data_IF_873188439153
#
_entry.id   IF_873188439153
#
_cell.length_a   1.000
_cell.length_b   1.000
_cell.length_c   1.000
_cell.angle_alpha   90.00
_cell.angle_beta   90.00
_cell.angle_gamma   90.00
#
_symmetry.space_group_name_H-M   'P 1'
#
loop_
_entity.id
_entity.type
_entity.pdbx_description
1 polymer ?
#
# COMPACT_ATOMS: atom_id res chain seq x y z
N UNK A 1 -3.41 -39.04 -24.96
CA UNK A 1 -4.07 -38.53 -23.81
C UNK A 1 -3.20 -36.69 -23.68
N UNK A 2 -4.29 -35.86 -24.10
CA UNK A 2 -3.60 -33.85 -23.87
C UNK A 2 -3.58 -33.85 -22.51
N UNK A 3 -2.28 -33.73 -21.78
CA UNK A 3 -2.60 -33.50 -20.38
C UNK A 3 -2.49 -31.55 -20.24
N UNK A 4 -3.49 -31.07 -19.85
CA UNK A 4 -4.08 -29.78 -19.80
C UNK A 4 -3.17 -29.55 -18.57
N UNK A 5 -2.42 -28.62 -18.90
CA UNK A 5 -1.59 -28.08 -17.95
C UNK A 5 -2.27 -26.86 -17.32
N UNK A 6 -2.36 -27.03 -16.07
CA UNK A 6 -3.72 -26.11 -14.95
C UNK A 6 -2.49 -25.08 -14.70
N UNK A 7 -1.86 -23.74 -15.78
CA UNK A 7 -1.37 -22.74 -15.13
C UNK A 7 -2.05 -22.11 -14.21
N UNK A 8 -1.29 -22.44 -12.66
CA UNK A 8 -1.79 -21.75 -11.49
C UNK A 8 -0.82 -20.53 -11.66
N UNK A 9 -2.16 -19.70 -11.97
CA UNK A 9 -1.70 -18.30 -11.38
C UNK A 9 -1.42 -17.89 -10.49
N UNK A 10 0.43 -17.40 -10.34
CA UNK A 10 0.96 -17.28 -8.99
C UNK A 10 0.24 -15.32 -9.29
N UNK A 11 -0.87 -15.45 -8.27
CA UNK A 11 -1.06 -14.14 -7.48
C UNK A 11 0.55 -13.33 -7.01
N UNK A 12 0.74 -12.40 -8.10
CA UNK A 12 2.05 -12.10 -7.06
C UNK A 12 1.80 -11.27 -5.63
N UNK A 13 1.57 -11.94 -4.63
CA UNK A 13 1.10 -11.62 -2.85
C UNK A 13 2.61 -9.70 -3.46
N UNK A 14 2.08 -9.02 -2.82
CA UNK A 14 3.28 -7.95 -2.26
C UNK A 14 4.03 -8.24 -1.49
N UNK A 15 5.17 -9.04 -1.92
CA UNK A 15 5.91 -9.63 -1.04
C UNK A 15 7.29 -8.77 -0.32
N UNK A 16 7.56 -7.22 -1.10
CA UNK A 16 8.24 -6.96 -0.82
C UNK A 16 7.81 -5.30 -0.71
N UNK A 17 8.99 -4.22 0.09
CA UNK A 17 9.11 -3.14 -0.02
C UNK A 17 8.90 -2.09 -1.61
N UNK A 18 9.92 -2.87 -2.20
CA UNK A 18 9.48 -2.51 -4.11
C UNK A 18 8.70 -3.19 -4.69
N UNK A 19 7.82 -4.07 -4.32
CA UNK A 19 6.73 -4.33 -5.02
C UNK A 19 5.41 -3.17 -4.20
N UNK A 20 5.92 -2.31 -3.25
CA UNK A 20 5.43 -1.67 -2.38
C UNK A 20 4.85 -0.18 -2.98
N UNK A 21 6.68 0.12 -3.43
CA UNK A 21 6.69 1.51 -4.09
C UNK A 21 6.08 1.55 -5.42
N UNK A 22 6.72 0.38 -6.39
CA UNK A 22 5.64 0.36 -7.82
C UNK A 22 4.35 0.48 -7.79
N UNK A 23 3.27 -0.05 -6.47
CA UNK A 23 1.83 0.34 -6.34
C UNK A 23 1.72 2.01 -6.50
N UNK A 24 2.46 2.54 -5.38
CA UNK A 24 2.51 4.17 -4.66
C UNK A 24 2.55 4.58 -6.53
N UNK A 25 3.67 4.18 -7.22
CA UNK A 25 4.16 5.00 -8.17
C UNK A 25 3.18 4.49 -9.09
N UNK A 26 2.49 3.91 -9.64
CA UNK A 26 1.53 3.24 -10.42
C UNK A 26 -0.22 3.96 -10.26
N UNK A 27 -0.92 3.61 -8.81
CA UNK A 27 -2.18 4.08 -8.42
C UNK A 27 -2.57 4.97 -7.60
N UNK A 28 -0.97 5.90 -7.19
CA UNK A 28 -0.95 7.07 -5.70
C UNK A 28 -0.75 8.06 -6.46
N UNK A 29 0.39 8.05 -7.30
CA UNK A 29 1.41 9.13 -7.15
C UNK A 29 1.11 10.30 -8.43
N UNK A 30 0.12 9.33 -9.28
CA UNK A 30 -0.13 10.49 -10.32
C UNK A 30 -1.43 11.88 -9.29
N UNK A 31 -1.49 11.59 -8.27
CA UNK A 31 -2.46 12.91 -7.54
C UNK A 31 -1.78 13.01 -5.98
N UNK A 32 -1.37 12.18 -5.37
CA UNK A 32 -0.63 12.08 -3.95
C UNK A 32 0.68 12.22 -3.59
N UNK A 33 1.62 13.20 -4.76
CA UNK A 33 3.00 13.11 -4.85
C UNK A 33 3.28 14.61 -4.29
N UNK A 34 4.23 15.49 -4.37
CA UNK A 34 4.58 16.41 -3.45
C UNK A 34 4.45 17.68 -4.66
N UNK A 35 3.77 17.73 -5.91
CA UNK A 35 3.19 18.61 -6.79
C UNK A 35 1.53 18.45 -6.47
N UNK A 36 0.97 17.33 -6.91
CA UNK A 36 -0.32 17.83 -7.04
C UNK A 36 -1.07 17.74 -5.48
N UNK A 37 -0.52 17.04 -5.06
CA UNK A 37 -0.73 16.68 -3.31
C UNK A 37 -2.52 16.86 -3.17
N UNK A 38 -3.49 16.14 -4.05
CA UNK A 38 -4.72 16.15 -3.82
C UNK A 38 -5.13 15.63 -2.84
N UNK A 39 -5.96 16.56 -1.77
CA UNK A 39 -6.93 15.93 -0.64
C UNK A 39 -5.75 16.31 0.66
N UNK A 40 -4.74 17.59 0.33
CA UNK A 40 -3.64 17.52 1.29
C UNK A 40 -3.17 16.25 1.59
N UNK A 41 -2.64 15.88 1.12
CA UNK A 41 -2.19 14.52 1.22
C UNK A 41 -0.48 14.22 -0.09
N UNK A 42 0.30 13.80 0.40
CA UNK A 42 1.53 13.61 -0.18
C UNK A 42 2.01 11.82 0.32
N UNK A 43 1.89 11.54 -0.65
CA UNK A 43 3.13 9.80 -0.51
C UNK A 43 4.00 9.87 -0.94
N UNK A 44 4.73 10.65 -1.54
CA UNK A 44 5.93 10.52 -1.99
C UNK A 44 7.25 10.15 -1.49
N UNK A 45 6.79 10.72 -0.51
CA UNK A 45 7.87 10.47 0.87
C UNK A 45 7.76 9.42 1.21
N UNK A 46 7.15 8.18 1.71
CA UNK A 46 6.71 7.02 1.44
C UNK A 46 7.44 5.88 0.41
N UNK A 47 8.84 6.06 1.24
CA UNK A 47 10.06 5.04 -0.04
C UNK A 47 10.55 3.55 0.70
N UNK A 48 10.13 3.66 1.62
CA UNK A 48 10.42 2.25 2.61
C UNK A 48 9.09 1.88 3.97
N UNK A 49 9.40 0.94 4.30
CA UNK A 49 8.70 0.20 5.70
C UNK A 49 8.66 1.62 6.85
N UNK A 50 9.97 1.95 6.65
CA UNK A 50 10.56 2.95 8.02
C UNK A 50 9.65 4.16 8.04
N UNK A 51 9.27 4.75 6.80
CA UNK A 51 8.58 5.61 6.54
C UNK A 51 6.97 5.76 7.25
N UNK A 52 6.71 4.34 6.04
CA UNK A 52 4.98 3.89 6.52
C UNK A 52 4.63 3.75 8.00
N UNK A 53 5.94 3.29 8.72
CA UNK A 53 6.09 2.44 10.47
C UNK A 53 5.90 4.10 10.80
N UNK A 54 6.83 5.15 10.87
CA UNK A 54 6.41 6.22 11.65
C UNK A 54 5.08 6.94 11.54
N UNK A 55 4.35 7.18 10.22
CA UNK A 55 3.22 7.55 9.87
C UNK A 55 1.62 6.91 10.22
N UNK A 56 1.69 6.30 10.93
CA UNK A 56 1.05 5.00 10.75
C UNK A 56 -0.84 5.47 10.70
N UNK A 57 -0.72 6.82 11.25
CA UNK A 57 -1.98 7.51 11.20
C UNK A 57 -2.49 7.66 9.81
N UNK A 58 -2.04 7.64 8.85
CA UNK A 58 -1.84 8.37 7.56
C UNK A 58 -2.29 6.74 6.72
N UNK A 59 -1.66 6.07 6.79
CA UNK A 59 -1.54 4.95 5.88
C UNK A 59 -2.52 3.92 6.70
N UNK A 60 -3.73 4.40 8.23
CA UNK A 60 -4.75 3.40 8.59
C UNK A 60 -5.93 4.29 7.76
N UNK A 61 -5.82 5.84 7.30
CA UNK A 61 -6.59 6.44 6.35
C UNK A 61 -6.41 5.90 4.89
N UNK A 62 -5.23 5.14 4.63
CA UNK A 62 -5.71 5.18 2.98
C UNK A 62 -5.67 3.73 3.33
N UNK A 63 -5.61 2.57 3.96
CA UNK A 63 -6.71 1.41 3.80
C UNK A 63 -8.21 2.01 3.75
N UNK A 64 -8.58 2.79 4.52
CA UNK A 64 -10.15 2.84 4.40
C UNK A 64 -10.50 3.14 3.49
N UNK A 65 -10.08 3.77 2.99
CA UNK A 65 -9.83 4.68 1.32
C UNK A 65 -9.51 3.37 0.33
N UNK A 66 -9.15 2.60 0.22
CA UNK A 66 -8.96 1.65 -0.33
C UNK A 66 -9.69 0.79 -0.43
N UNK A 67 -10.23 -0.09 1.08
CA UNK A 67 -11.27 -1.10 1.57
C UNK A 67 -12.46 -0.48 0.66
N UNK A 68 -12.71 0.77 1.00
CA UNK A 68 -14.39 1.18 0.74
C UNK A 68 -14.34 1.56 -1.01
N UNK A 69 -13.47 1.26 -1.54
CA UNK A 69 -12.87 1.87 -3.44
C UNK A 69 -13.68 3.24 -3.44
N UNK A 70 -13.03 3.72 -2.33
CA UNK A 70 -13.17 5.43 -2.76
C UNK A 70 -11.48 6.10 -3.57
N UNK A 71 -10.96 5.02 -3.36
CA UNK A 71 -8.84 5.33 -4.08
C UNK A 71 -8.71 4.24 -4.92
N UNK A 72 -8.19 4.26 -5.94
CA UNK A 72 -8.04 5.70 -6.39
C UNK A 72 -9.73 6.29 -7.37
N UNK A 73 -10.06 6.85 -7.81
CA UNK A 73 -11.35 7.98 -7.92
C UNK A 73 -11.89 7.09 -8.88
N UNK A 74 -13.17 6.73 -9.20
CA UNK A 74 -13.69 5.58 -10.56
C UNK A 74 -13.50 6.16 -11.85
N UNK A 75 -13.30 7.37 -12.07
CA UNK A 75 -12.52 7.57 -13.30
C UNK A 75 -11.29 7.76 -13.87
N UNK A 76 -10.21 7.55 -12.67
CA UNK A 76 -8.75 7.19 -13.15
C UNK A 76 -8.52 5.85 -13.45
N UNK A 77 -7.62 6.16 -14.86
CA UNK A 77 -7.45 5.16 -15.62
C UNK A 77 -6.55 3.90 -14.59
N UNK A 78 -5.97 4.43 -13.90
CA UNK A 78 -4.79 3.23 -13.06
C UNK A 78 -6.00 2.88 -11.58
N UNK A 79 -6.78 2.03 -12.35
CA UNK A 79 -7.22 1.07 -11.02
C UNK A 79 -6.97 -0.19 -10.52
N UNK A 80 -6.55 -0.41 -9.38
CA UNK A 80 -5.68 -1.70 -8.85
C UNK A 80 -6.90 -2.33 -9.04
N UNK A 81 -6.47 -4.04 -9.13
CA UNK A 81 -7.30 -5.23 -9.33
C UNK A 81 -7.83 -5.58 -8.17
N UNK A 82 -9.00 -5.93 -7.52
CA UNK A 82 -9.25 -6.40 -5.73
C UNK A 82 -8.13 -6.86 -5.31
N UNK A 83 -7.29 -8.00 -5.94
CA UNK A 83 -6.40 -8.83 -5.67
C UNK A 83 -5.21 -7.46 -4.99
N UNK A 84 -4.90 -6.69 -6.25
CA UNK A 84 -3.77 -5.98 -5.54
C UNK A 84 -4.06 -4.69 -4.79
N UNK A 85 -5.66 -4.61 -4.40
CA UNK A 85 -5.96 -3.67 -3.32
C UNK A 85 -6.03 -4.56 -1.95
N UNK A 86 -6.06 -6.11 -2.15
CA UNK A 86 -6.27 -6.75 -0.25
C UNK A 86 -4.77 -7.08 -0.02
N UNK A 87 -3.87 -7.25 -1.63
CA UNK A 87 -2.26 -6.85 -1.51
C UNK A 87 -1.97 -5.94 -0.26
N UNK A 88 -2.07 -4.72 -0.99
CA UNK A 88 -1.62 -3.68 -0.41
C UNK A 88 -2.25 -3.47 1.25
N UNK A 89 -3.62 -3.37 1.22
CA UNK A 89 -4.55 -3.66 2.67
C UNK A 89 -3.17 -5.04 3.51
N UNK A 90 -3.21 -5.43 3.12
CA UNK A 90 -2.20 -6.44 4.18
C UNK A 90 -1.24 -6.34 4.83
N UNK A 91 -0.34 -5.68 3.37
CA UNK A 91 0.71 -5.23 3.84
C UNK A 91 0.86 -4.29 4.83
N UNK A 92 -0.46 -2.80 4.73
CA UNK A 92 -0.33 -1.94 5.40
C UNK A 92 -1.12 -2.73 6.76
N UNK A 93 -1.56 -3.85 7.40
CA UNK A 93 -1.76 -4.36 8.53
C UNK A 93 -0.61 -5.35 8.91
N UNK A 94 -0.23 -5.49 8.51
CA UNK A 94 1.54 -6.14 8.50
C UNK A 94 2.22 -5.11 9.20
N UNK A 95 2.79 -4.53 8.78
CA UNK A 95 3.27 -2.83 8.83
C UNK A 95 2.70 -2.47 10.66
N UNK A 96 1.35 -2.35 10.58
CA UNK A 96 0.44 -1.89 11.40
C UNK A 96 0.91 -2.27 12.97
N UNK A 97 0.41 -4.11 12.50
CA UNK A 97 0.87 -5.25 13.77
C UNK A 97 2.19 -5.22 14.63
N UNK A 98 2.93 -5.07 13.58
CA UNK A 98 4.62 -4.44 14.43
C UNK A 98 4.82 -3.68 15.86
N UNK A 99 5.62 -4.30 16.85
CA UNK A 99 5.42 -2.81 17.47
C UNK A 99 5.75 -1.77 16.99
N UNK A 100 6.05 -0.84 17.73
CA UNK A 100 5.83 0.74 17.59
C UNK A 100 7.27 1.23 18.01
N UNK A 101 8.68 0.99 16.84
CA UNK A 101 9.66 1.53 17.00
C UNK A 101 10.23 2.69 18.08
N UNK A 102 9.14 3.84 17.72
CA UNK A 102 9.44 5.13 18.68
C UNK A 102 8.92 4.67 19.71
N UNK A 103 7.69 3.88 20.53
CA UNK A 103 7.34 3.49 21.62
C UNK A 103 8.52 2.57 22.25
N UNK A 104 8.69 1.35 21.66
CA UNK A 104 9.83 0.82 21.91
C UNK A 104 11.17 1.41 22.62
N UNK A 105 11.65 2.43 21.86
CA UNK A 105 12.82 3.34 22.09
C UNK A 105 12.31 4.10 23.47
N UNK A 106 11.04 4.43 23.56
CA UNK A 106 11.06 5.61 25.19
C UNK A 106 10.97 4.37 26.16
N UNK A 107 11.36 2.84 25.97
CA UNK A 107 11.37 2.15 27.46
C UNK A 107 12.52 1.28 27.73
N UNK A 108 12.91 2.36 28.83
CA UNK A 108 14.39 1.60 28.77
C UNK A 108 14.06 0.59 29.91
N UNK A 109 13.43 0.14 30.45
CA UNK A 109 13.01 -0.67 31.37
C UNK A 109 13.11 -0.34 32.96
#
# INVERSE_FOLDING_TARGET
MRHLLAAALLIPVLSSAADFRTFLDTHCLDCHDSDAKKGDLDLSGFTDEAAVMRDRAIWRSVYEKIESHQMPPPKQKSQPTDAQRQELMTWIMDIAARPDPVLDALDPG
#
